data_IF_401917966355
#
_entry.id   IF_401917966355
#
_cell.length_a   1.000
_cell.length_b   1.000
_cell.length_c   1.000
_cell.angle_alpha   90.00
_cell.angle_beta   90.00
_cell.angle_gamma   90.00
#
_symmetry.space_group_name_H-M   'P 1'
#
loop_
_entity.id
_entity.type
_entity.pdbx_description
1 polymer ?
#
# COMPACT_ATOMS: atom_id res chain seq x y z
N UNK A 1 1.60 9.27 0.78
CA UNK A 1 1.54 10.16 -0.13
C UNK A 1 0.00 9.85 -0.42
N UNK A 2 -1.24 10.64 -0.99
CA UNK A 2 -1.84 10.51 -1.67
C UNK A 2 -2.20 9.89 -2.93
N UNK A 3 -3.06 9.25 -3.62
CA UNK A 3 -3.10 8.24 -4.44
C UNK A 3 -4.58 8.11 -5.16
N UNK A 4 -5.67 8.46 -4.01
CA UNK A 4 -7.14 8.35 -4.17
C UNK A 4 -7.61 9.38 -3.56
N UNK A 5 -9.26 9.44 -4.05
CA UNK A 5 -10.08 10.09 -3.70
C UNK A 5 -11.37 9.44 -3.73
N UNK A 6 -12.71 8.70 -2.63
CA UNK A 6 -13.62 8.44 -2.83
C UNK A 6 -14.68 9.61 -2.32
N UNK A 7 -15.45 9.99 -3.23
CA UNK A 7 -16.31 10.79 -2.91
C UNK A 7 -17.90 10.34 -2.71
N UNK A 8 -18.58 9.74 -1.59
CA UNK A 8 -19.37 9.06 -1.74
C UNK A 8 -20.35 9.62 -0.68
N UNK A 9 -21.40 10.32 -1.07
CA UNK A 9 -22.46 11.12 -0.71
C UNK A 9 -21.74 12.74 -0.09
N UNK A 10 -21.60 13.16 1.10
CA UNK A 10 -20.65 14.58 1.47
C UNK A 10 -19.71 13.85 2.21
N UNK A 11 -18.96 12.74 2.12
CA UNK A 11 -18.10 11.99 2.69
C UNK A 11 -16.96 12.32 1.71
N UNK A 12 -15.85 12.12 2.02
CA UNK A 12 -14.42 12.06 1.69
C UNK A 12 -13.72 10.85 2.03
N UNK A 13 -13.37 9.74 1.41
CA UNK A 13 -12.52 8.51 2.14
C UNK A 13 -11.16 8.28 0.57
N UNK A 14 -10.35 8.96 1.16
CA UNK A 14 -8.98 8.99 0.82
C UNK A 14 -8.05 7.69 1.11
N UNK A 15 -7.48 7.28 0.21
CA UNK A 15 -6.31 6.15 -0.15
C UNK A 15 -5.01 6.93 -0.42
N UNK A 16 -4.08 6.51 1.09
CA UNK A 16 -2.80 7.15 1.22
C UNK A 16 -2.16 5.53 1.18
N UNK A 17 -0.65 6.12 0.46
CA UNK A 17 0.39 4.94 0.74
C UNK A 17 1.72 5.39 0.63
N UNK A 18 2.80 5.08 1.67
CA UNK A 18 3.95 5.03 1.68
C UNK A 18 5.08 4.72 1.23
N UNK A 19 6.05 5.01 1.33
CA UNK A 19 7.22 4.62 0.51
C UNK A 19 7.69 3.43 0.82
N UNK A 20 7.32 2.86 2.27
CA UNK A 20 7.68 2.18 3.25
C UNK A 20 6.48 1.14 2.58
N UNK A 21 5.33 1.60 2.15
CA UNK A 21 4.25 0.33 1.68
C UNK A 21 3.20 0.19 2.80
N UNK A 22 3.03 1.13 3.83
CA UNK A 22 2.10 1.58 5.13
C UNK A 22 1.08 2.17 3.86
N UNK A 23 0.02 1.51 3.91
CA UNK A 23 -1.25 2.18 3.44
C UNK A 23 -1.77 2.50 4.39
N UNK A 24 -2.63 3.62 4.15
CA UNK A 24 -3.87 4.43 5.07
C UNK A 24 -4.92 4.88 4.30
N UNK A 25 -6.08 5.13 5.32
CA UNK A 25 -7.55 5.26 4.74
C UNK A 25 -7.79 6.13 5.61
N UNK A 26 -8.33 7.38 5.31
CA UNK A 26 -9.02 8.86 5.79
C UNK A 26 -10.18 8.67 5.54
N UNK A 27 -11.43 8.85 6.15
CA UNK A 27 -12.51 9.29 6.15
C UNK A 27 -12.35 10.53 6.80
N UNK A 28 -12.66 11.40 5.95
CA UNK A 28 -12.91 12.84 6.13
C UNK A 28 -11.65 13.43 6.84
N UNK A 29 -10.84 13.45 6.32
CA UNK A 29 -9.19 13.62 7.19
C UNK A 29 -8.78 13.03 7.82
N UNK A 30 -9.83 12.01 8.64
CA UNK A 30 -9.36 11.58 9.66
C UNK A 30 -8.83 9.92 9.75
N UNK A 31 -7.67 9.42 10.23
CA UNK A 31 -7.07 7.95 9.44
C UNK A 31 -8.48 6.76 10.29
N UNK A 32 -8.98 5.99 9.48
CA UNK A 32 -9.62 5.29 9.81
C UNK A 32 -8.87 3.44 9.51
N UNK A 33 -8.04 3.68 9.12
CA UNK A 33 -7.33 2.94 9.07
C UNK A 33 -5.77 2.50 8.44
N UNK A 34 -4.91 1.97 9.25
CA UNK A 34 -3.75 1.94 9.04
C UNK A 34 -2.77 0.73 8.92
N UNK A 35 -2.62 -0.09 7.66
CA UNK A 35 -1.48 -0.81 7.74
C UNK A 35 -0.41 -1.32 6.58
N UNK A 36 0.55 -2.03 7.20
CA UNK A 36 1.49 -2.32 5.84
C UNK A 36 0.74 -3.32 4.78
N UNK A 37 1.51 -2.90 3.34
CA UNK A 37 1.23 -3.93 2.68
C UNK A 37 1.97 -4.02 1.15
N UNK A 38 2.26 -5.40 1.12
CA UNK A 38 3.35 -5.02 -0.12
C UNK A 38 2.57 -5.53 -1.55
N UNK A 39 1.04 -6.77 -1.55
CA UNK A 39 0.76 -6.66 -3.08
C UNK A 39 -0.60 -6.23 -3.04
N UNK A 40 -1.30 -5.46 -1.79
CA UNK A 40 -2.19 -5.16 -1.85
C UNK A 40 -3.09 -5.34 -0.56
N UNK A 41 -4.36 -5.06 0.42
CA UNK A 41 -4.98 -5.04 1.77
C UNK A 41 -6.17 -5.15 1.46
N UNK A 42 -7.03 -4.79 2.16
CA UNK A 42 -8.39 -4.93 2.73
C UNK A 42 -8.48 -4.16 3.55
N UNK A 43 -9.07 -2.75 3.91
CA UNK A 43 -9.36 -1.89 4.64
C UNK A 43 -11.03 -1.98 4.91
N UNK A 44 -11.20 -1.78 6.22
CA UNK A 44 -12.86 -2.36 6.31
C UNK A 44 -12.83 -0.19 7.14
N UNK A 45 -13.89 0.03 6.78
CA UNK A 45 -14.13 1.16 7.48
C UNK A 45 -15.48 1.03 7.64
N UNK A 46 -16.16 2.06 8.69
CA UNK A 46 -17.70 2.14 8.33
C UNK A 46 -18.04 3.94 8.69
N UNK A 47 -19.06 3.87 7.62
CA UNK A 47 -19.74 5.25 7.39
C UNK A 47 -20.63 5.19 7.60
N UNK A 48 -21.83 5.63 8.34
CA UNK A 48 -23.19 6.21 8.51
C UNK A 48 -24.34 4.87 9.09
N UNK A 49 -23.29 4.29 9.77
CA UNK A 49 -23.75 2.85 9.66
C UNK A 49 -23.43 1.50 8.46
N UNK A 50 -23.01 1.81 7.86
CA UNK A 50 -22.92 0.91 6.63
C UNK A 50 -21.38 0.39 7.06
N UNK A 51 -20.86 -0.82 5.93
CA UNK A 51 -19.39 -1.67 5.98
C UNK A 51 -19.12 -0.95 4.71
N UNK A 52 -18.00 -0.61 4.63
CA UNK A 52 -17.14 -0.12 3.20
C UNK A 52 -15.97 -0.80 3.72
N UNK A 53 -15.69 -1.57 2.45
CA UNK A 53 -14.44 -2.40 2.39
C UNK A 53 -13.47 -1.80 0.99
N UNK A 54 -12.52 -0.75 1.27
CA UNK A 54 -11.45 -0.20 0.47
C UNK A 54 -10.56 -1.57 0.20
N UNK A 55 -10.06 -1.91 -0.98
CA UNK A 55 -9.22 -2.88 -1.34
C UNK A 55 -8.24 -2.32 -2.09
N UNK A 56 -7.31 -2.31 -1.80
CA UNK A 56 -6.05 -2.43 -2.85
C UNK A 56 -5.43 -3.11 -3.20
N UNK A 57 -5.27 -3.28 -4.44
CA UNK A 57 -4.22 -4.33 -5.63
C UNK A 57 -2.88 -4.40 -6.20
N UNK A 58 -1.87 -4.45 -6.06
CA UNK A 58 -0.54 -3.91 -6.87
C UNK A 58 -0.35 -4.54 -7.63
N UNK A 59 -0.35 -3.98 -8.82
CA UNK A 59 0.15 -4.92 -10.26
C UNK A 59 1.90 -3.98 -10.46
N UNK A 60 2.50 -4.10 -9.70
CA UNK A 60 3.94 -3.49 -9.21
C UNK A 60 5.09 -3.90 -10.54
N UNK A 61 4.82 -5.62 -11.04
CA UNK A 61 5.76 -5.87 -11.89
C UNK A 61 5.30 -5.51 -13.56
N UNK A 62 4.19 -5.59 -13.37
CA UNK A 62 3.31 -5.37 -14.95
C UNK A 62 3.24 -3.49 -15.18
N UNK A 63 2.30 -3.04 -14.86
CA UNK A 63 2.29 -1.68 -15.16
C UNK A 63 2.59 -0.64 -13.97
N UNK A 64 2.83 -1.04 -13.25
CA UNK A 64 3.19 -0.19 -11.92
C UNK A 64 1.86 0.62 -10.88
N UNK A 65 0.67 0.15 -11.35
CA UNK A 65 -0.66 0.24 -11.39
C UNK A 65 -1.00 -0.21 -9.25
N UNK A 66 -2.15 0.45 -9.02
CA UNK A 66 -2.47 0.41 -7.87
C UNK A 66 -3.91 0.38 -8.16
N UNK A 67 -4.78 -0.87 -8.34
CA UNK A 67 -6.00 -0.85 -8.91
C UNK A 67 -6.87 -1.20 -7.12
N UNK A 68 -7.65 -0.11 -7.25
CA UNK A 68 -8.46 0.30 -5.72
C UNK A 68 -10.26 -0.12 -6.43
N UNK A 69 -10.26 -0.77 -5.14
CA UNK A 69 -12.06 -0.57 -5.23
C UNK A 69 -12.58 -0.85 -3.92
N UNK A 70 -13.43 0.22 -3.89
CA UNK A 70 -14.95 0.29 -2.98
C UNK A 70 -16.15 -0.82 -2.92
N UNK A 71 -16.15 -1.02 -2.02
CA UNK A 71 -17.02 -2.23 -2.19
C UNK A 71 -18.14 -2.06 -0.67
N UNK A 72 -19.53 -1.94 -1.20
CA UNK A 72 -20.12 -1.85 -0.38
C UNK A 72 -21.21 -2.90 -0.13
N UNK A 73 -21.44 -3.80 0.83
CA UNK A 73 -22.61 -4.67 1.01
C UNK A 73 -22.11 -5.82 0.04
N UNK A 74 -21.10 -6.43 -0.15
CA UNK A 74 -20.56 -6.90 -1.28
C UNK A 74 -20.45 -6.67 -2.48
N UNK A 75 -20.56 -5.60 -3.01
CA UNK A 75 -20.74 -5.24 -4.29
C UNK A 75 -19.61 -3.82 -4.88
N UNK A 76 -18.69 -4.20 -5.67
CA UNK A 76 -18.19 -3.01 -5.64
C UNK A 76 -18.94 -2.17 -6.73
N UNK A 77 -19.12 -0.43 -5.89
CA UNK A 77 -19.40 0.54 -5.97
C UNK A 77 -19.08 1.32 -6.89
N UNK A 78 -17.39 1.55 -6.70
CA UNK A 78 -16.40 2.91 -7.53
C UNK A 78 -15.27 1.71 -7.58
N UNK A 79 -14.37 1.72 -9.39
CA UNK A 79 -13.18 0.84 -8.83
C UNK A 79 -12.12 2.15 -9.37
N UNK A 80 -11.21 2.57 -9.12
CA UNK A 80 -10.18 3.33 -9.60
C UNK A 80 -9.01 2.61 -9.71
N UNK A 81 -7.90 3.01 -10.94
CA UNK A 81 -6.65 2.79 -11.17
C UNK A 81 -6.05 3.49 -10.95
N UNK A 82 -4.69 3.41 -10.14
CA UNK A 82 -3.77 4.58 -10.08
C UNK A 82 -2.39 4.25 -10.74
N UNK A 83 -1.39 5.02 -10.65
CA UNK A 83 0.00 5.31 -11.38
C UNK A 83 0.58 4.53 -9.86
N UNK A 84 1.51 3.68 -9.41
CA UNK A 84 2.42 3.76 -8.40
C UNK A 84 3.61 4.85 -8.39
N UNK A 85 3.84 5.32 -7.20
CA UNK A 85 4.87 6.05 -7.53
C UNK A 85 6.49 6.01 -7.94
N UNK A 86 6.87 5.96 -9.07
CA UNK A 86 8.32 6.00 -9.52
C UNK A 86 9.72 5.86 -8.42
N UNK A 87 8.63 6.80 -7.21
CA UNK A 87 10.27 6.98 -6.87
C UNK A 87 10.39 5.18 -5.67
N UNK A 88 9.13 4.87 -5.08
CA UNK A 88 8.93 3.94 -4.72
C UNK A 88 9.86 2.68 -5.08
N UNK A 89 9.73 2.56 -6.00
CA UNK A 89 10.49 1.75 -7.22
C UNK A 89 12.04 1.62 -6.57
N UNK A 90 12.25 3.00 -6.45
CA UNK A 90 14.01 3.36 -6.47
C UNK A 90 14.38 3.09 -5.37
N UNK A 91 13.37 3.91 -4.17
CA UNK A 91 13.59 3.26 -2.81
C UNK A 91 13.70 1.67 -2.53
N UNK A 92 13.43 1.11 -2.87
CA UNK A 92 13.12 -0.38 -2.96
C UNK A 92 14.13 -1.72 -3.44
N UNK A 93 14.54 -0.84 -5.06
CA UNK A 93 15.92 -1.04 -5.37
C UNK A 93 16.94 -0.71 -4.35
N UNK A 94 17.21 0.30 -3.70
CA UNK A 94 17.79 0.75 -3.21
C UNK A 94 18.11 0.32 -1.67
N UNK A 95 16.64 -0.32 -0.95
CA UNK A 95 16.77 -1.19 0.20
C UNK A 95 17.12 -2.81 -0.23
N UNK A 96 16.78 -3.10 -1.67
CA UNK A 96 17.02 -5.13 -1.75
C UNK A 96 18.55 -5.09 -1.82
N UNK A 97 19.36 -3.76 -2.69
CA UNK A 97 20.98 -3.68 -2.63
C UNK A 97 21.56 -3.95 -1.54
N UNK A 98 21.01 -3.00 -0.79
CA UNK A 98 21.60 -2.54 0.72
C UNK A 98 21.54 -3.80 1.33
N UNK A 99 20.91 -4.54 1.55
CA UNK A 99 20.27 -5.61 2.07
C UNK A 99 21.00 -7.04 1.59
N UNK A 100 21.54 -6.82 0.13
CA UNK A 100 21.65 -8.08 -0.24
C UNK A 100 23.36 -7.95 -0.30
N UNK A 101 24.18 -6.55 0.09
CA UNK A 101 25.75 -6.31 0.48
C UNK A 101 25.62 -6.68 1.76
N UNK A 102 25.26 -6.29 2.60
CA UNK A 102 24.65 -6.63 4.26
C UNK A 102 24.39 -8.35 4.25
N UNK A 103 23.83 -8.50 3.98
CA UNK A 103 23.78 -10.33 3.95
C UNK A 103 25.07 -11.15 3.34
N UNK A 104 25.64 -10.30 2.10
CA UNK A 104 26.75 -10.88 1.92
C UNK A 104 28.14 -11.36 3.10
N UNK A 105 28.23 -9.39 3.46
CA UNK A 105 29.39 -9.28 4.16
C UNK A 105 29.40 -9.85 5.71
N UNK A 106 28.07 -10.38 6.01
CA UNK A 106 27.86 -10.92 7.56
C UNK A 106 27.93 -12.27 7.20
N UNK A 107 27.69 -12.80 5.82
CA UNK A 107 28.04 -14.26 6.23
C UNK A 107 29.73 -14.67 5.67
N UNK A 108 30.16 -13.32 4.96
CA UNK A 108 31.70 -13.37 4.97
C UNK A 108 32.27 -13.60 6.53
N UNK A 109 32.02 -12.61 7.03
CA UNK A 109 32.11 -12.97 8.55
C UNK A 109 31.89 -13.98 9.73
N UNK A 110 30.75 -14.47 9.45
CA UNK A 110 30.38 -15.96 9.93
C UNK A 110 31.62 -16.32 9.33
N UNK A 111 31.69 -16.91 8.03
CA UNK A 111 33.06 -17.86 7.68
C UNK A 111 34.13 -17.74 8.10
N UNK A 112 34.79 -16.77 8.27
CA UNK A 112 35.95 -16.22 8.76
C UNK A 112 35.98 -16.36 10.40
N UNK A 113 34.92 -16.39 10.78
CA UNK A 113 35.21 -16.67 12.33
C UNK A 113 34.53 -18.51 12.54
N UNK A 114 34.51 -19.23 11.73
CA UNK A 114 34.40 -20.53 11.74
C UNK A 114 35.76 -21.26 11.08
N UNK A 115 36.78 -20.83 9.95
CA UNK A 115 38.28 -20.88 10.21
C UNK A 115 39.18 -20.76 11.25
#
# INVERSE_FOLDING_TARGET
>A
MKYAEFNIENHKIEFMNSVFGIEKVLLDGKTVSEKFSFSGIKHKLNLNSENFILKSKYKQFDKREIELELVKNGKTIEKQTVQADKKQRIYWMLIGTGLGIGAYELLNLIIESLN
#
